data_IF_819565123708
#
_entry.id   IF_819565123708
#
_cell.length_a   1.000
_cell.length_b   1.000
_cell.length_c   1.000
_cell.angle_alpha   90.00
_cell.angle_beta   90.00
_cell.angle_gamma   90.00
#
_symmetry.space_group_name_H-M   'P 1'
#
loop_
_entity.id
_entity.type
_entity.pdbx_description
1 polymer ?
#
# COMPACT_ATOMS: atom_id res chain seq x y z
N UNK A 1 1.53 0.83 11.25
CA UNK A 1 1.37 -0.44 10.74
C UNK A 1 0.64 -1.54 10.97
N UNK A 2 0.64 -1.35 12.50
CA UNK A 2 -0.23 -2.56 13.25
C UNK A 2 -1.46 -2.43 13.03
N UNK A 3 -1.96 -1.19 12.50
CA UNK A 3 -3.15 -1.48 11.80
C UNK A 3 -3.40 -1.78 10.35
N UNK A 4 -2.24 -1.70 9.39
CA UNK A 4 -2.25 -2.40 8.37
C UNK A 4 -1.97 -3.91 8.32
N UNK A 5 -1.48 -4.29 8.79
CA UNK A 5 -1.75 -5.55 9.14
C UNK A 5 -2.87 -6.62 9.76
N UNK A 6 -3.44 -5.69 10.57
CA UNK A 6 -4.79 -5.53 11.06
C UNK A 6 -5.90 -5.56 10.09
N UNK A 7 -5.98 -4.96 9.16
CA UNK A 7 -6.81 -5.09 8.16
C UNK A 7 -6.38 -5.79 6.90
N UNK A 8 -4.84 -6.00 6.66
CA UNK A 8 -4.72 -6.73 5.49
C UNK A 8 -5.08 -8.05 6.17
N UNK A 9 -4.90 -8.60 7.46
CA UNK A 9 -4.98 -10.24 7.94
C UNK A 9 -7.11 -10.08 7.87
N UNK A 10 -7.44 -9.33 8.43
CA UNK A 10 -8.87 -9.19 8.43
C UNK A 10 -9.76 -9.07 6.93
N UNK A 11 -9.08 -8.65 5.72
CA UNK A 11 -9.36 -8.95 4.18
C UNK A 11 -8.92 -10.12 4.11
N UNK A 12 -7.43 -10.98 4.72
CA UNK A 12 -7.17 -12.41 4.24
C UNK A 12 -8.23 -13.43 4.68
N UNK A 13 -8.45 -12.67 6.10
CA UNK A 13 -10.08 -13.88 6.72
C UNK A 13 -11.18 -14.01 6.28
N UNK A 14 -11.34 -12.21 6.23
CA UNK A 14 -12.86 -12.18 5.01
C UNK A 14 -12.96 -13.39 3.66
N UNK A 15 -11.51 -12.98 2.78
CA UNK A 15 -11.32 -14.12 1.78
C UNK A 15 -11.70 -15.42 2.04
N UNK A 16 -10.85 -16.20 2.63
CA UNK A 16 -11.12 -17.44 3.21
C UNK A 16 -12.17 -18.28 3.72
N UNK A 17 -13.30 -16.79 4.38
CA UNK A 17 -14.76 -17.49 4.86
C UNK A 17 -15.72 -17.50 3.78
N UNK A 18 -15.39 -16.38 2.26
CA UNK A 18 -16.15 -16.27 1.33
C UNK A 18 -15.81 -17.30 0.08
N UNK A 19 -14.25 -18.02 0.12
CA UNK A 19 -14.25 -19.12 -0.51
C UNK A 19 -14.94 -20.52 0.45
N UNK A 20 -14.04 -20.95 1.65
CA UNK A 20 -15.01 -21.77 2.02
C UNK A 20 -17.29 -21.73 2.06
N UNK A 21 -17.65 -20.68 2.00
CA UNK A 21 -19.11 -20.54 1.73
C UNK A 21 -19.39 -20.85 0.36
N UNK A 22 -18.13 -20.13 -0.62
CA UNK A 22 -18.61 -20.59 -1.87
C UNK A 22 -18.46 -22.13 -2.65
N UNK A 23 -17.41 -22.92 -2.09
CA UNK A 23 -17.57 -23.82 -1.68
C UNK A 23 -18.32 -24.55 -1.31
N UNK A 24 -19.29 -24.51 -0.42
CA UNK A 24 -20.35 -24.68 0.24
C UNK A 24 -19.89 -25.69 1.42
N UNK A 25 -18.93 -25.15 1.99
CA UNK A 25 -18.47 -26.43 3.40
C UNK A 25 -18.80 -25.48 4.19
N UNK A 26 -19.12 -23.85 4.73
CA UNK A 26 -19.39 -23.05 5.66
C UNK A 26 -20.84 -22.78 5.20
N UNK A 27 -22.07 -22.86 5.99
CA UNK A 27 -23.23 -22.30 5.88
C UNK A 27 -23.70 -20.81 7.06
N UNK A 28 -23.40 -19.80 6.53
CA UNK A 28 -23.31 -18.76 7.52
C UNK A 28 -24.35 -17.88 7.32
N UNK A 29 -25.56 -17.36 8.05
CA UNK A 29 -26.71 -16.25 8.03
C UNK A 29 -25.82 -15.25 7.58
N UNK A 30 -24.78 -14.77 7.48
CA UNK A 30 -23.83 -12.87 7.25
C UNK A 30 -24.49 -13.00 6.12
N UNK A 31 -24.45 -11.59 6.08
CA UNK A 31 -25.41 -11.47 4.69
C UNK A 31 -24.23 -11.17 3.48
N UNK A 32 -23.92 -12.36 2.48
CA UNK A 32 -22.98 -12.08 1.52
C UNK A 32 -22.21 -11.06 0.91
N UNK A 33 -23.28 -9.29 0.96
CA UNK A 33 -22.55 -8.45 0.71
C UNK A 33 -21.32 -8.17 1.66
N UNK A 34 -21.98 -8.40 2.99
CA UNK A 34 -21.14 -7.52 4.07
C UNK A 34 -19.26 -8.55 4.10
N UNK A 35 -19.53 -9.47 3.74
CA UNK A 35 -18.00 -10.45 3.74
C UNK A 35 -17.37 -9.73 2.44
N UNK A 36 -17.91 -9.66 1.35
CA UNK A 36 -17.52 -8.88 0.02
C UNK A 36 -17.16 -7.48 0.22
N UNK A 37 -17.79 -6.53 0.96
CA UNK A 37 -17.32 -5.54 1.57
C UNK A 37 -15.91 -4.78 2.17
N UNK A 38 -15.82 -5.74 3.07
CA UNK A 38 -14.75 -5.58 4.02
C UNK A 38 -13.84 -6.60 3.15
N UNK A 39 -13.61 -7.76 2.11
CA UNK A 39 -13.00 -8.35 0.94
C UNK A 39 -12.15 -7.02 0.31
N UNK A 40 -13.27 -5.91 -0.73
CA UNK A 40 -12.99 -5.06 -1.32
C UNK A 40 -12.01 -3.61 -0.83
N UNK A 41 -12.95 -3.47 0.25
CA UNK A 41 -12.14 -2.47 1.50
C UNK A 41 -10.58 -2.91 1.11
N UNK A 42 -10.41 -4.24 1.84
CA UNK A 42 -8.92 -4.68 1.99
C UNK A 42 -8.23 -4.48 0.92
N UNK A 43 -8.60 -4.64 -0.57
CA UNK A 43 -8.01 -4.13 -1.39
C UNK A 43 -7.85 -2.91 -1.69
N UNK A 44 -8.68 -2.24 -1.44
CA UNK A 44 -8.78 -0.30 -1.75
C UNK A 44 -7.68 0.29 -0.93
N UNK A 45 -7.54 -0.67 1.02
CA UNK A 45 -6.92 0.27 1.63
C UNK A 45 -5.33 -0.27 0.91
N UNK A 46 -5.05 -0.99 0.62
CA UNK A 46 -3.40 -1.53 -0.04
C UNK A 46 -2.60 -0.94 -1.27
N UNK A 47 -4.20 -0.17 -2.06
CA UNK A 47 -3.89 0.62 -3.09
C UNK A 47 -3.24 2.21 -2.57
N UNK A 48 -4.51 2.60 -1.42
CA UNK A 48 -4.46 3.95 -1.02
C UNK A 48 -3.15 4.36 -0.08
N UNK A 49 -2.70 2.90 0.68
CA UNK A 49 -1.61 3.32 1.37
C UNK A 49 -0.33 3.93 1.19
N UNK A 50 0.02 3.56 -0.50
CA UNK A 50 0.80 4.38 -1.36
C UNK A 50 0.72 5.80 -1.10
N UNK A 51 -0.09 6.27 -1.45
CA UNK A 51 -0.86 8.05 -1.07
C UNK A 51 -0.21 8.37 0.46
N UNK A 52 -0.76 7.52 1.33
CA UNK A 52 -0.74 7.95 2.81
C UNK A 52 1.12 8.22 2.93
N UNK A 53 1.78 7.03 3.01
CA UNK A 53 3.27 6.84 2.64
C UNK A 53 3.88 8.27 1.93
N UNK A 54 3.32 8.19 0.63
CA UNK A 54 3.90 9.75 0.23
C UNK A 54 3.37 10.91 1.18
N UNK A 55 2.83 11.19 1.09
CA UNK A 55 2.10 12.07 1.74
C UNK A 55 2.78 12.59 3.14
N UNK A 56 2.69 11.59 3.85
CA UNK A 56 3.65 11.79 5.16
C UNK A 56 4.99 12.02 5.06
N UNK A 57 5.71 11.36 3.86
CA UNK A 57 6.82 11.77 3.48
C UNK A 57 7.11 12.95 2.32
N UNK A 58 6.18 14.10 2.23
CA UNK A 58 6.14 15.02 1.71
C UNK A 58 6.04 16.08 2.64
N UNK A 59 5.03 15.60 3.43
CA UNK A 59 5.38 16.15 5.18
C UNK A 59 6.43 16.37 5.51
N UNK A 60 6.91 15.40 5.50
CA UNK A 60 8.73 15.33 6.44
C UNK A 60 9.68 16.01 5.79
N UNK A 61 9.14 16.30 4.41
CA UNK A 61 10.42 17.15 3.96
C UNK A 61 9.92 18.35 3.61
N UNK A 62 8.53 19.56 3.62
CA UNK A 62 8.28 20.58 4.12
C UNK A 62 8.82 21.07 5.62
N UNK A 63 8.48 20.07 6.43
CA UNK A 63 8.59 20.39 7.68
C UNK A 63 10.26 19.81 8.47
N UNK A 64 11.06 19.44 7.60
CA UNK A 64 12.17 18.75 7.81
C UNK A 64 13.25 19.83 9.28
N UNK A 65 13.14 21.16 8.89
CA UNK A 65 13.20 21.68 10.73
C UNK A 65 12.69 21.77 11.64
N UNK A 66 11.56 21.28 11.98
CA UNK A 66 10.62 21.05 12.72
C UNK A 66 10.19 19.79 12.93
N UNK A 67 10.79 19.25 12.29
CA UNK A 67 10.43 17.34 12.42
C UNK A 67 10.60 16.81 13.58
N UNK A 68 12.43 17.50 14.16
CA UNK A 68 13.05 16.63 15.05
C UNK A 68 12.23 17.05 16.71
N UNK A 69 11.81 18.36 16.55
CA UNK A 69 11.24 19.03 17.54
C UNK A 69 10.11 19.10 18.19
N UNK A 70 9.17 18.05 17.52
CA UNK A 70 7.57 17.69 17.89
C UNK A 70 7.30 16.57 17.13
N UNK A 71 7.48 15.45 17.78
CA UNK A 71 6.92 14.38 16.97
C UNK A 71 5.12 14.53 16.40
N UNK A 72 5.21 14.57 15.18
CA UNK A 72 3.56 14.54 14.64
C UNK A 72 2.58 13.35 14.56
N UNK A 73 2.65 12.47 15.56
CA UNK A 73 2.03 11.41 15.04
C UNK A 73 0.57 11.21 14.35
N UNK A 74 -0.39 12.71 15.22
CA UNK A 74 -1.23 13.29 14.86
C UNK A 74 -1.57 12.88 12.96
N UNK A 75 -0.78 13.52 12.36
CA UNK A 75 -0.61 13.53 10.65
C UNK A 75 -1.01 12.25 10.36
N UNK A 76 0.03 11.00 10.96
CA UNK A 76 -0.44 9.51 10.50
C UNK A 76 -1.65 9.27 10.63
N UNK A 77 -1.93 9.37 11.90
CA UNK A 77 -3.26 8.80 12.33
C UNK A 77 -4.27 9.22 11.43
N UNK A 78 -4.57 10.69 11.14
CA UNK A 78 -5.38 11.27 10.33
C UNK A 78 -5.83 11.12 8.78
N UNK A 79 -4.49 10.88 8.52
CA UNK A 79 -4.13 10.34 6.91
C UNK A 79 -4.41 8.61 6.98
N UNK A 80 -4.55 7.94 7.97
CA UNK A 80 -4.81 6.63 7.85
C UNK A 80 -6.46 6.38 8.11
N UNK A 81 -7.09 7.14 8.94
CA UNK A 81 -8.70 7.69 9.10
C UNK A 81 -9.07 7.92 7.62
N UNK A 82 -8.33 8.56 6.97
CA UNK A 82 -8.80 9.08 5.72
C UNK A 82 -8.84 7.97 4.88
N UNK A 83 -7.53 7.24 4.76
CA UNK A 83 -7.56 6.32 3.89
C UNK A 83 -8.45 5.06 4.27
N UNK A 84 -8.79 4.40 5.40
CA UNK A 84 -9.69 3.41 5.80
C UNK A 84 -11.58 4.28 5.07
N UNK A 85 -11.29 5.23 5.55
CA UNK A 85 -12.60 5.47 5.26
C UNK A 85 -12.95 6.13 3.60
N UNK A 86 -12.16 6.11 2.99
CA UNK A 86 -12.05 6.02 1.39
C UNK A 86 -12.01 4.86 1.11
N UNK A 87 -11.29 3.66 1.58
CA UNK A 87 -11.53 2.77 0.87
C UNK A 87 -12.91 1.75 1.56
N UNK A 88 -13.49 1.88 2.71
CA UNK A 88 -14.71 1.21 2.64
C UNK A 88 -15.49 1.66 1.62
N UNK A 89 -15.61 3.61 1.22
CA UNK A 89 -16.59 4.13 0.19
C UNK A 89 -16.11 3.22 -1.16
N UNK A 90 -14.91 3.39 -1.49
CA UNK A 90 -14.55 2.80 -2.55
C UNK A 90 -15.44 1.55 -2.85
N UNK A 91 -15.28 0.30 -1.97
CA UNK A 91 -15.73 -0.82 -1.55
C UNK A 91 -17.66 -0.30 -1.85
N UNK A 92 -17.96 0.39 -1.23
CA UNK A 92 -19.40 0.31 -1.12
C UNK A 92 -20.00 0.81 -2.59
N UNK A 93 -19.05 1.73 -3.46
CA UNK A 93 -19.27 1.83 -4.78
C UNK A 93 -19.52 0.61 -5.56
N UNK A 94 -18.49 0.07 -5.53
CA UNK A 94 -17.69 -1.30 -6.61
C UNK A 94 -18.94 -2.10 -5.89
N UNK A 95 -19.72 -2.66 -5.07
CA UNK A 95 -20.81 -3.08 -4.62
C UNK A 95 -22.20 -3.27 -5.16
N UNK A 96 -22.76 -1.62 -4.96
CA UNK A 96 -23.98 -1.24 -5.19
C UNK A 96 -24.24 -0.50 -6.98
N UNK A 97 -22.94 0.03 -7.77
CA UNK A 97 -22.66 0.38 -8.31
C UNK A 97 -22.31 -0.42 -9.89
N UNK A 98 -23.71 -1.22 -10.15
CA UNK A 98 -23.40 -2.17 -11.63
C UNK A 98 -22.45 -2.17 -12.45
N UNK A 99 -22.76 -1.08 -13.57
CA UNK A 99 -21.72 -1.03 -14.60
C UNK A 99 -20.88 0.10 -14.46
N UNK A 100 -21.08 0.71 -13.36
CA UNK A 100 -20.16 1.86 -12.68
C UNK A 100 -18.99 1.12 -12.17
N UNK A 101 -19.17 -0.08 -11.82
CA UNK A 101 -18.52 -0.86 -11.17
C UNK A 101 -16.69 -1.43 -12.10
N UNK A 102 -17.26 -0.91 -13.52
CA UNK A 102 -15.66 -1.32 -14.39
C UNK A 102 -15.08 0.31 -13.88
N UNK A 103 -15.65 1.21 -14.33
CA UNK A 103 -14.84 2.32 -14.10
C UNK A 103 -14.63 2.57 -13.09
N UNK A 104 -15.18 2.20 -11.51
CA UNK A 104 -14.30 1.92 -10.45
C UNK A 104 -12.80 1.42 -10.03
N UNK A 105 -13.08 0.64 -10.57
CA UNK A 105 -12.37 -0.64 -10.56
C UNK A 105 -11.03 0.42 -11.67
N UNK A 106 -10.90 0.77 -12.69
CA UNK A 106 -10.26 1.41 -13.72
C UNK A 106 -9.71 2.30 -12.82
N UNK A 107 -10.47 3.25 -11.96
CA UNK A 107 -10.07 4.16 -11.15
C UNK A 107 -8.97 4.06 -10.13
N UNK A 108 -9.22 2.93 -9.29
CA UNK A 108 -8.26 2.32 -8.17
C UNK A 108 -7.06 2.08 -8.88
N UNK A 109 -7.22 1.40 -10.23
CA UNK A 109 -6.15 0.94 -10.64
C UNK A 109 -5.52 1.90 -11.48
N UNK A 110 -5.30 3.27 -11.71
CA UNK A 110 -5.02 4.35 -12.23
C UNK A 110 -4.78 4.81 -10.87
N UNK A 111 -4.60 5.02 -9.64
CA UNK A 111 -4.35 5.67 -8.34
C UNK A 111 -3.03 4.94 -7.60
N UNK A 112 -1.91 3.62 -8.67
CA UNK A 112 -0.69 3.19 -8.19
C UNK A 112 0.32 4.24 -8.75
N UNK A 113 0.30 4.28 -10.25
CA UNK A 113 1.74 4.86 -10.82
C UNK A 113 1.90 6.42 -10.18
N UNK A 114 0.49 7.21 -9.84
CA UNK A 114 0.81 8.97 -9.19
C UNK A 114 1.37 8.93 -7.93
N UNK A 115 0.92 8.33 -6.99
CA UNK A 115 1.84 8.22 -6.34
C UNK A 115 2.88 7.76 -5.72
N UNK A 116 3.56 6.81 -7.04
CA UNK A 116 5.11 6.29 -7.28
C UNK A 116 5.59 7.33 -7.99
N UNK A 117 5.07 7.64 -8.88
CA UNK A 117 5.86 9.23 -9.34
C UNK A 117 5.57 10.27 -8.83
N UNK A 118 4.70 10.58 -7.69
CA UNK A 118 5.07 11.24 -7.00
C UNK A 118 6.44 11.40 -6.34
N UNK A 119 6.27 10.22 -4.89
CA UNK A 119 7.26 9.58 -4.63
C UNK A 119 8.91 10.03 -5.10
N UNK A 120 8.92 9.13 -5.78
CA UNK A 120 10.84 9.36 -7.24
C UNK A 120 10.67 11.17 -7.57
N UNK A 121 9.61 11.50 -7.44
CA UNK A 121 9.65 13.24 -8.02
C UNK A 121 10.65 14.32 -5.92
N UNK A 122 9.86 13.27 -5.55
CA UNK A 122 10.09 13.76 -3.95
C UNK A 122 11.71 12.99 -3.64
N UNK A 123 11.87 12.39 -3.98
CA UNK A 123 13.96 11.86 -3.69
C UNK A 123 14.46 12.75 -4.40
N UNK A 124 13.81 13.61 -6.02
CA UNK A 124 15.03 14.09 -6.89
C UNK A 124 14.98 15.37 -6.21
N UNK A 125 14.14 16.04 -5.69
CA UNK A 125 13.63 17.25 -5.07
C UNK A 125 14.18 17.84 -3.68
N UNK A 126 14.14 16.58 -3.19
CA UNK A 126 15.51 16.87 -2.37
C UNK A 126 16.89 16.16 -2.56
N UNK A 127 17.44 15.27 -3.03
CA UNK A 127 18.86 15.40 -3.65
C UNK A 127 19.41 16.59 -4.42
N UNK A 128 17.98 17.42 -5.24
CA UNK A 128 17.96 18.81 -5.40
C UNK A 128 18.90 19.51 -4.45
N UNK A 129 18.34 19.99 -3.53
CA UNK A 129 17.88 20.67 -2.50
C UNK A 129 19.09 20.67 -1.68
N UNK A 130 19.62 18.91 -1.41
CA UNK A 130 20.59 18.89 -0.65
C UNK A 130 21.96 19.38 -1.51
N UNK A 131 21.95 19.18 -2.27
CA UNK A 131 22.84 20.00 -3.36
C UNK A 131 23.10 21.52 -3.38
N UNK A 132 21.72 22.06 -3.66
CA UNK A 132 22.10 23.56 -3.46
C UNK A 132 22.39 24.29 -1.99
N UNK A 133 22.42 23.36 -0.63
CA UNK A 133 22.70 23.17 0.34
C UNK A 133 24.29 23.30 0.79
N UNK A 134 24.66 22.05 0.18
CA UNK A 134 26.10 21.88 -0.16
C UNK A 134 26.49 23.00 -0.44
N UNK A 135 26.20 23.47 -1.72
CA UNK A 135 27.00 24.04 -2.13
C UNK A 135 27.24 25.73 -1.83
N UNK A 136 25.67 25.80 -0.90
CA UNK A 136 25.87 27.23 0.19
C UNK A 136 26.86 27.01 1.07
N UNK A 137 26.85 25.86 1.54
CA UNK A 137 27.79 26.05 2.91
C UNK A 137 29.54 25.69 2.39
N UNK A 138 29.51 25.36 1.44
CA UNK A 138 30.82 25.48 0.37
C UNK A 138 31.05 27.04 0.95
N UNK A 139 30.72 27.96 0.52
CA UNK A 139 30.90 29.37 0.43
C UNK A 139 30.88 30.27 1.93
N UNK A 140 29.58 29.35 2.72
CA UNK A 140 29.68 30.11 4.17
C UNK A 140 28.99 28.86 5.31
N UNK A 141 29.99 29.15 6.35
CA UNK A 141 30.04 28.34 6.75
C UNK A 141 29.25 28.20 8.18
N UNK A 142 28.43 27.80 8.20
CA UNK A 142 27.07 28.24 8.79
C UNK A 142 26.33 26.82 9.58
N UNK A 143 26.44 26.84 11.28
CA UNK A 143 26.21 25.24 12.17
C UNK A 143 24.63 25.14 12.07
N UNK A 144 24.01 25.88 11.55
CA UNK A 144 22.78 25.44 11.21
C UNK A 144 22.35 24.96 10.03
N UNK A 145 23.30 25.25 8.98
CA UNK A 145 23.16 24.34 8.05
C UNK A 145 23.75 23.22 7.36
N UNK A 146 24.53 23.23 8.78
CA UNK A 146 25.69 21.47 9.16
C UNK A 146 24.61 20.81 8.99
N UNK A 147 23.35 20.64 10.79
CA UNK A 147 22.53 20.01 10.42
C UNK A 147 20.91 19.73 10.00
N UNK A 148 21.02 20.57 9.36
CA UNK A 148 19.99 20.55 7.75
C UNK A 148 20.36 19.05 7.26
N UNK A 149 22.02 19.40 6.39
CA UNK A 149 22.11 18.76 5.74
C UNK A 149 22.25 17.60 6.61
N UNK A 150 22.33 16.85 7.35
CA UNK A 150 22.22 15.62 7.91
C UNK A 150 21.38 14.96 8.13
N UNK A 151 20.21 15.79 8.25
CA UNK A 151 18.56 15.45 8.51
C UNK A 151 18.12 15.43 6.55
N UNK A 152 18.21 15.82 5.84
CA UNK A 152 18.24 15.69 4.59
C UNK A 152 18.91 14.55 3.97
N UNK A 153 19.73 14.51 4.45
CA UNK A 153 21.06 13.40 3.60
C UNK A 153 20.45 11.89 4.64
N UNK A 154 20.13 11.77 5.59
CA UNK A 154 18.94 10.93 6.29
C UNK A 154 17.80 10.66 5.73
N UNK A 155 17.19 11.77 5.36
CA UNK A 155 15.87 11.45 4.93
C UNK A 155 15.72 10.66 3.85
N UNK A 156 16.83 11.31 2.61
CA UNK A 156 16.93 10.54 1.24
C UNK A 156 17.41 9.45 1.67
N UNK A 157 18.66 8.86 2.52
CA UNK A 157 18.72 7.43 2.42
C UNK A 157 17.48 6.43 3.16
N UNK A 158 16.57 7.33 3.77
CA UNK A 158 15.42 6.86 4.24
C UNK A 158 14.32 5.92 3.30
N UNK A 159 14.45 7.33 2.20
CA UNK A 159 13.27 7.39 1.24
C UNK A 159 13.85 6.55 0.04
N UNK A 160 15.26 6.26 0.06
CA UNK A 160 15.62 5.26 -0.84
C UNK A 160 15.36 3.68 -0.65
N UNK A 161 15.52 3.65 0.55
CA UNK A 161 14.97 2.16 1.18
C UNK A 161 13.56 1.97 0.88
N UNK A 162 12.69 2.91 1.44
CA UNK A 162 11.64 3.05 0.93
C UNK A 162 10.92 2.31 -0.36
N UNK A 163 11.70 3.49 -1.32
CA UNK A 163 11.97 3.12 -3.01
C UNK A 163 11.35 1.43 -3.29
N UNK A 164 12.44 0.91 -2.51
CA UNK A 164 12.38 -1.04 -2.98
C UNK A 164 11.40 -0.90 -2.74
N UNK A 165 11.01 -0.99 -1.32
CA UNK A 165 9.57 -1.72 -1.08
C UNK A 165 8.56 -1.27 -1.79
N UNK A 166 8.41 -0.14 -1.89
CA UNK A 166 7.14 0.87 -2.96
C UNK A 166 7.55 -0.10 -3.85
N UNK A 167 8.51 -0.24 -4.67
CA UNK A 167 8.71 -1.23 -6.05
C UNK A 167 8.06 -2.18 -5.91
N UNK A 168 8.58 -2.94 -5.24
CA UNK A 168 8.13 -4.68 -5.08
C UNK A 168 6.41 -4.29 -4.22
N UNK A 169 5.66 -3.54 -3.54
CA UNK A 169 4.36 -3.35 -3.91
C UNK A 169 3.76 -3.35 -4.86
N UNK A 170 4.14 -1.74 -5.76
CA UNK A 170 3.25 -1.59 -6.95
C UNK A 170 3.46 -2.69 -7.89
N UNK A 171 4.62 -3.30 -7.93
CA UNK A 171 5.08 -4.76 -8.52
C UNK A 171 3.31 -5.78 -8.41
N UNK A 172 3.63 -6.27 -7.01
CA UNK A 172 2.61 -7.12 -6.57
C UNK A 172 1.50 -6.66 -6.78
N UNK A 173 0.68 -5.01 -6.41
CA UNK A 173 -0.57 -4.97 -6.83
C UNK A 173 -0.57 -4.74 -8.45
N UNK A 174 0.06 -4.81 -9.17
CA UNK A 174 -0.23 -4.84 -10.38
C UNK A 174 -0.25 -5.66 -11.16
N UNK A 175 0.25 -7.08 -10.68
CA UNK A 175 0.34 -8.38 -11.25
C UNK A 175 -0.69 -9.22 -11.04
N UNK A 176 -1.61 -8.58 -9.24
CA UNK A 176 -2.51 -8.91 -8.72
C UNK A 176 -3.62 -8.32 -9.63
N UNK A 177 -3.95 -7.39 -10.02
CA UNK A 177 -5.00 -6.27 -10.84
C UNK A 177 -4.64 -7.52 -12.01
N UNK A 178 -3.76 -7.47 -12.95
CA UNK A 178 -3.83 -8.39 -14.11
C UNK A 178 -4.40 -9.82 -13.82
N UNK A 179 -4.71 -10.42 -12.71
CA UNK A 179 -4.97 -11.89 -12.65
C UNK A 179 -6.21 -11.76 -12.13
N UNK A 180 -6.87 -10.52 -11.48
CA UNK A 180 -7.85 -10.30 -11.56
C UNK A 180 -9.16 -9.72 -12.95
N UNK A 181 -8.11 -8.93 -13.01
CA UNK A 181 -8.73 -8.59 -14.61
C UNK A 181 -8.89 -9.08 -16.18
N UNK A 182 -7.59 -9.76 -16.21
CA UNK A 182 -7.39 -10.71 -17.72
C UNK A 182 -9.10 -11.53 -17.82
N UNK A 183 -8.90 -11.97 -16.70
CA UNK A 183 -10.25 -13.17 -17.02
C UNK A 183 -11.72 -13.27 -17.59
N UNK A 184 -12.02 -11.64 -16.90
CA UNK A 184 -13.33 -10.95 -17.01
C UNK A 184 -13.14 -10.34 -18.58
N UNK A 185 -12.13 -9.89 -18.67
CA UNK A 185 -11.85 -8.95 -20.05
C UNK A 185 -11.76 -9.94 -21.40
N UNK A 186 -11.65 -11.67 -20.97
CA UNK A 186 -11.32 -12.71 -22.06
C UNK A 186 -12.62 -13.32 -22.32
N UNK A 187 -13.24 -13.89 -20.93
CA UNK A 187 -14.12 -14.43 -20.69
C UNK A 187 -15.45 -13.86 -20.80
N UNK A 188 -16.37 -13.47 -21.41
CA UNK A 188 -17.29 -12.38 -21.79
C UNK A 188 -18.56 -13.50 -21.93
N UNK A 189 -18.79 -14.37 -22.46
CA UNK A 189 -19.62 -15.20 -23.06
C UNK A 189 -20.41 -16.04 -21.70
N UNK A 190 -21.71 -16.31 -22.21
CA UNK A 190 -22.32 -16.76 -20.84
C UNK A 190 -22.42 -18.19 -20.44
N UNK A 191 -21.58 -19.16 -21.68
CA UNK A 191 -20.83 -20.87 -21.79
C UNK A 191 -19.89 -20.48 -20.84
N UNK A 192 -18.94 -19.38 -20.52
CA UNK A 192 -18.29 -19.85 -19.85
C UNK A 192 -18.13 -19.40 -18.55
N UNK A 193 -19.01 -18.80 -17.81
CA UNK A 193 -19.23 -18.54 -16.46
C UNK A 193 -18.66 -19.18 -15.26
N UNK A 194 -18.86 -20.79 -15.63
CA UNK A 194 -17.99 -21.83 -14.55
C UNK A 194 -16.55 -21.07 -14.69
N UNK A 195 -15.99 -21.41 -16.14
CA UNK A 195 -14.61 -21.01 -16.00
C UNK A 195 -14.57 -19.91 -15.62
N UNK A 196 -14.97 -18.51 -16.18
CA UNK A 196 -14.76 -17.29 -14.87
C UNK A 196 -14.68 -17.80 -13.46
N UNK A 197 -15.93 -18.03 -12.99
CA UNK A 197 -16.32 -18.47 -11.50
C UNK A 197 -14.67 -18.87 -11.17
N UNK A 198 -13.83 -20.15 -11.70
CA UNK A 198 -12.84 -20.66 -11.22
C UNK A 198 -11.74 -20.18 -10.82
N UNK A 199 -11.38 -19.15 -12.37
CA UNK A 199 -10.48 -18.28 -12.69
C UNK A 199 -10.24 -17.38 -11.39
N UNK A 200 -11.74 -16.86 -11.19
CA UNK A 200 -11.85 -15.72 -10.13
C UNK A 200 -11.38 -16.32 -8.58
N UNK A 201 -11.98 -17.28 -8.59
CA UNK A 201 -11.32 -18.22 -7.06
C UNK A 201 -10.04 -18.12 -7.09
N UNK A 202 -9.53 -18.90 -8.31
CA UNK A 202 -8.03 -18.99 -8.17
C UNK A 202 -7.37 -17.48 -7.87
N UNK A 203 -7.35 -16.80 -9.13
CA UNK A 203 -6.95 -15.31 -8.38
C UNK A 203 -6.87 -14.94 -7.29
N UNK A 204 -8.46 -14.96 -6.49
CA UNK A 204 -8.78 -14.31 -5.00
C UNK A 204 -7.51 -14.83 -4.60
N UNK A 205 -7.47 -16.07 -4.49
CA UNK A 205 -6.42 -17.02 -3.80
C UNK A 205 -4.87 -16.85 -4.24
N UNK A 206 -4.75 -16.77 -5.19
CA UNK A 206 -3.56 -16.24 -5.64
C UNK A 206 -3.10 -14.39 -4.74
N UNK A 207 -4.07 -13.80 -4.58
CA UNK A 207 -3.56 -12.54 -4.32
C UNK A 207 -3.48 -12.94 -3.09
N UNK A 208 -4.50 -13.32 -2.31
CA UNK A 208 -4.47 -13.57 -0.53
C UNK A 208 -2.80 -14.10 -0.23
N UNK A 209 -2.53 -15.05 -1.07
CA UNK A 209 -1.03 -15.53 -1.08
C UNK A 209 0.16 -14.67 -0.78
N UNK A 210 -0.17 -13.75 -2.21
CA UNK A 210 0.89 -12.88 -2.59
C UNK A 210 0.76 -11.81 -1.40
N UNK A 211 -0.15 -11.38 -0.94
CA UNK A 211 -0.49 -10.71 0.22
C UNK A 211 0.57 -11.28 1.56
N UNK A 212 0.11 -12.45 2.00
CA UNK A 212 0.76 -13.08 2.87
C UNK A 212 1.88 -12.99 2.86
N UNK A 213 2.72 -13.40 1.39
CA UNK A 213 4.42 -13.53 1.49
C UNK A 213 4.79 -12.40 1.50
N UNK A 214 4.16 -11.02 1.01
CA UNK A 214 4.93 -9.66 0.67
C UNK A 214 4.65 -8.81 2.13
N UNK A 215 3.34 -9.06 2.80
CA UNK A 215 3.29 -8.33 4.27
C UNK A 215 4.72 -8.89 5.40
N UNK A 216 5.21 -10.00 5.42
CA UNK A 216 6.31 -9.74 6.44
C UNK A 216 7.67 -9.29 5.91
N UNK A 217 7.65 -9.54 4.28
CA UNK A 217 8.94 -8.53 3.74
C UNK A 217 9.18 -7.39 3.92
N UNK A 218 7.72 -6.46 4.25
CA UNK A 218 8.13 -5.11 5.03
C UNK A 218 8.43 -4.94 6.54
N UNK A 219 7.96 -6.17 7.10
CA UNK A 219 8.82 -5.68 8.66
C UNK A 219 10.58 -6.32 8.43
N UNK A 220 10.76 -7.43 7.87
CA UNK A 220 11.87 -7.59 7.65
C UNK A 220 12.90 -6.41 7.02
N UNK A 221 12.15 -5.49 5.69
CA UNK A 221 12.60 -4.23 5.49
C UNK A 221 12.97 -3.21 6.88
N UNK A 222 12.21 -3.13 7.64
CA UNK A 222 12.06 -2.29 8.90
C UNK A 222 13.01 -2.79 9.61
N UNK A 223 13.04 -3.56 10.32
CA UNK A 223 13.91 -4.70 11.35
C UNK A 223 15.30 -4.40 10.88
N UNK A 224 15.58 -4.80 9.78
CA UNK A 224 16.62 -4.30 9.32
C UNK A 224 17.25 -2.74 9.51
N UNK A 225 17.10 -2.02 9.12
CA UNK A 225 16.29 -0.36 9.18
C UNK A 225 16.78 -0.15 11.00
N UNK A 226 16.13 -1.16 11.66
CA UNK A 226 16.59 -0.53 13.16
C UNK A 226 17.72 -1.04 13.49
N UNK A 227 18.36 -1.87 12.60
CA UNK A 227 19.93 -2.88 13.19
C UNK A 227 19.33 -4.18 13.80
N UNK A 228 18.01 -4.65 13.72
CA UNK A 228 18.17 -5.69 14.71
C UNK A 228 17.73 -7.05 13.29
N UNK A 229 18.33 -8.31 13.67
CA UNK A 229 17.34 -9.23 13.02
C UNK A 229 16.00 -9.18 13.13
N UNK A 230 15.28 -9.58 11.74
CA UNK A 230 13.94 -9.76 11.84
C UNK A 230 13.73 -11.21 12.55
N UNK A 231 12.22 -10.90 13.42
CA UNK A 231 12.17 -12.33 13.52
C UNK A 231 11.28 -13.52 12.99
N UNK A 232 11.19 -13.12 11.89
CA UNK A 232 11.08 -13.63 10.56
C UNK A 232 12.51 -14.95 10.38
N UNK A 233 13.29 -13.97 10.18
CA UNK A 233 14.74 -14.64 10.19
C UNK A 233 15.62 -15.67 10.97
N UNK A 234 14.67 -14.92 12.41
CA UNK A 234 15.12 -16.03 13.84
C UNK A 234 14.85 -17.09 13.93
N UNK A 235 13.96 -17.30 13.20
CA UNK A 235 12.76 -18.57 12.78
C UNK A 235 13.71 -19.82 12.20
N UNK A 236 14.61 -18.88 10.91
CA UNK A 236 15.14 -19.56 9.80
C UNK A 236 16.52 -19.84 10.34
N UNK A 237 17.38 -19.42 11.44
CA UNK A 237 18.42 -19.41 12.00
C UNK A 237 18.54 -20.58 13.23
#
# INVERSE_FOLDING_TARGET
MAHLYSSLGLGIFARLLTIFYEARILHFAAPIPFLTLLRISSYAEAFYILFAATFERTCATIYVSDYEKKPRMHISFVLMAIISLASYASAYLVLTGGSRSLHSTHSISISNPLPFQWFRWLIRYNEGRLTRITDQLRRHTDEYSLSLRLQLKENIWSMKKIEFGVYLLVFGLTVNIGIDLGPNLMLTTPEQFERLQWLTCAGNLAYALSLLCSSPWLEVAIEIHKGHVPRVLQVLL
#
